data_IF_440056188353
#
_entry.id   IF_440056188353
#
_cell.length_a   1.000
_cell.length_b   1.000
_cell.length_c   1.000
_cell.angle_alpha   90.00
_cell.angle_beta   90.00
_cell.angle_gamma   90.00
#
_symmetry.space_group_name_H-M   'P 1'
#
loop_
_entity.id
_entity.type
_entity.pdbx_description
1 polymer ?
#
# COMPACT_ATOMS: atom_id res chain seq x y z
N UNK A 1 33.84 14.31 -12.31
CA UNK A 1 33.28 14.49 -10.90
C UNK A 1 32.15 13.08 -10.56
N UNK A 2 31.36 12.63 -11.69
CA UNK A 2 30.09 11.43 -11.53
C UNK A 2 30.81 9.89 -10.43
N UNK A 3 32.00 9.99 -10.99
CA UNK A 3 32.88 8.75 -10.49
C UNK A 3 33.40 8.54 -8.76
N UNK A 4 33.33 10.06 -8.51
CA UNK A 4 33.63 10.23 -6.97
C UNK A 4 32.40 9.98 -6.15
N UNK A 5 31.07 10.46 -6.98
CA UNK A 5 29.64 10.39 -6.61
C UNK A 5 29.76 8.72 -5.71
N UNK A 6 30.11 7.67 -6.90
CA UNK A 6 29.63 6.48 -6.79
C UNK A 6 30.63 5.75 -5.47
N UNK A 7 31.78 6.40 -5.61
CA UNK A 7 33.02 5.87 -4.61
C UNK A 7 32.28 6.38 -3.21
N UNK A 8 32.29 7.67 -2.79
CA UNK A 8 31.52 7.96 -1.89
C UNK A 8 30.36 7.41 -1.13
N UNK A 9 29.21 6.98 -2.19
CA UNK A 9 28.14 6.04 -1.80
C UNK A 9 28.50 4.91 -1.24
N UNK A 10 29.64 4.11 -2.17
CA UNK A 10 29.87 2.74 -1.88
C UNK A 10 30.80 2.67 -0.60
N UNK A 11 31.43 3.46 -0.40
CA UNK A 11 32.37 3.84 1.03
C UNK A 11 31.23 4.11 1.92
N UNK A 12 30.03 4.54 2.26
CA UNK A 12 29.31 5.19 3.48
C UNK A 12 28.67 3.97 3.84
N UNK A 13 27.69 3.44 2.77
CA UNK A 13 27.48 2.13 2.61
C UNK A 13 28.02 0.94 3.19
N UNK A 14 29.55 1.15 3.13
CA UNK A 14 30.66 -0.07 3.98
C UNK A 14 30.65 0.32 5.41
N UNK A 15 30.62 1.53 5.26
CA UNK A 15 31.18 1.93 6.96
C UNK A 15 29.27 1.92 7.58
N UNK A 16 28.46 1.85 7.38
CA UNK A 16 26.91 1.68 7.90
C UNK A 16 26.22 0.09 7.93
N UNK A 17 26.93 -0.68 6.82
CA UNK A 17 26.79 -2.19 6.63
C UNK A 17 27.99 -2.94 8.05
N UNK A 18 28.94 -2.88 8.65
CA UNK A 18 30.00 -2.77 9.23
C UNK A 18 29.74 -2.85 10.75
N UNK A 19 28.42 -1.33 10.92
CA UNK A 19 28.20 -1.24 12.17
C UNK A 19 26.99 -2.44 12.71
N UNK A 20 26.98 -2.66 13.81
CA UNK A 20 26.18 -3.87 14.87
C UNK A 20 24.71 -3.34 14.90
N UNK A 21 24.62 -2.36 14.72
CA UNK A 21 23.07 -2.00 14.85
C UNK A 21 22.23 -0.44 14.55
N UNK A 22 21.77 -0.61 13.54
CA UNK A 22 20.84 0.28 12.51
C UNK A 22 20.63 1.56 13.83
N UNK A 23 21.36 2.65 13.61
CA UNK A 23 21.09 3.86 14.30
C UNK A 23 19.85 4.84 13.48
N UNK A 24 19.30 6.00 13.95
CA UNK A 24 18.67 6.54 13.02
C UNK A 24 19.43 7.56 12.22
N UNK A 25 21.13 7.19 12.47
CA UNK A 25 21.80 8.50 11.68
C UNK A 25 22.24 7.69 10.52
N UNK A 26 22.34 6.29 10.90
CA UNK A 26 22.75 5.49 10.07
C UNK A 26 21.72 5.18 8.56
N UNK A 27 20.03 5.37 9.35
CA UNK A 27 19.24 4.57 8.40
C UNK A 27 19.26 6.32 7.42
N UNK A 28 19.31 7.65 8.26
CA UNK A 28 19.25 8.97 7.22
C UNK A 28 20.44 9.04 6.03
N UNK A 29 21.49 8.23 6.60
CA UNK A 29 22.89 8.70 5.43
C UNK A 29 22.09 7.40 4.35
N UNK A 30 21.95 6.58 4.63
CA UNK A 30 21.37 5.35 3.60
C UNK A 30 20.57 5.83 2.85
N UNK A 31 19.55 6.61 2.94
CA UNK A 31 18.47 7.37 2.72
C UNK A 31 18.80 8.31 1.81
N UNK A 32 19.88 9.51 2.45
CA UNK A 32 20.70 10.18 1.64
C UNK A 32 21.99 9.65 0.58
N UNK A 33 22.16 8.73 0.88
CA UNK A 33 22.97 7.58 -0.40
C UNK A 33 22.29 7.44 -1.95
N UNK A 34 20.88 6.87 -1.52
CA UNK A 34 19.77 6.71 -2.01
C UNK A 34 19.14 7.35 -2.81
N UNK A 35 18.99 8.29 -2.28
CA UNK A 35 18.20 9.56 -2.86
C UNK A 35 19.38 9.99 -4.46
N UNK A 36 20.92 9.72 -3.65
CA UNK A 36 21.92 10.43 -4.58
C UNK A 36 21.92 9.81 -5.76
N UNK A 37 22.16 8.38 -5.90
CA UNK A 37 21.95 7.12 -6.88
C UNK A 37 20.71 7.81 -7.69
N UNK A 38 20.16 7.77 -7.10
CA UNK A 38 18.55 7.77 -8.55
C UNK A 38 18.86 9.15 -9.51
N UNK A 39 19.22 9.92 -8.45
CA UNK A 39 18.94 11.95 -9.30
C UNK A 39 20.37 11.24 -10.41
N UNK A 40 21.71 10.42 -9.30
CA UNK A 40 22.46 9.98 -11.02
C UNK A 40 21.83 9.25 -11.99
N UNK A 41 21.03 8.22 -11.55
CA UNK A 41 20.44 7.48 -12.76
C UNK A 41 19.54 8.20 -13.68
N UNK A 42 19.31 9.46 -13.11
CA UNK A 42 17.95 9.85 -13.77
C UNK A 42 18.71 10.71 -14.81
N UNK A 43 19.52 11.89 -14.49
CA UNK A 43 20.72 12.26 -14.83
C UNK A 43 21.71 11.46 -16.24
N UNK A 44 21.79 10.32 -16.12
CA UNK A 44 21.97 9.30 -17.41
C UNK A 44 21.25 8.72 -18.12
N UNK A 45 19.27 8.86 -17.67
CA UNK A 45 18.49 8.67 -18.27
C UNK A 45 18.26 9.68 -19.26
N UNK A 46 18.98 11.23 -18.78
CA UNK A 46 18.40 12.11 -19.78
C UNK A 46 19.48 12.57 -21.01
N UNK A 47 20.21 12.54 -20.23
CA UNK A 47 21.51 12.44 -21.00
C UNK A 47 21.04 11.59 -22.30
N UNK A 48 21.46 10.53 -22.10
CA UNK A 48 21.04 9.44 -23.07
C UNK A 48 20.17 9.66 -23.90
N UNK A 49 18.97 10.03 -23.42
CA UNK A 49 18.06 10.67 -24.56
C UNK A 49 17.89 11.59 -24.99
N UNK A 50 18.91 12.94 -24.81
CA UNK A 50 19.33 13.93 -25.35
C UNK A 50 20.24 13.47 -26.34
N UNK A 51 20.78 12.40 -26.62
CA UNK A 51 21.70 12.02 -28.05
C UNK A 51 20.99 11.56 -29.02
N UNK A 52 20.46 12.64 -30.34
CA UNK A 52 20.40 11.73 -31.01
C UNK A 52 20.49 10.62 -31.94
N UNK A 53 21.72 9.98 -31.75
CA UNK A 53 22.44 9.27 -32.15
C UNK A 53 21.49 7.71 -31.70
N UNK A 54 21.53 7.78 -30.15
CA UNK A 54 20.68 7.21 -29.18
C UNK A 54 18.90 7.35 -29.25
N UNK A 55 18.48 8.22 -29.88
CA UNK A 55 16.93 8.21 -29.93
C UNK A 55 16.46 6.94 -30.87
N UNK A 56 16.87 6.53 -31.89
CA UNK A 56 15.88 5.20 -32.43
C UNK A 56 16.57 3.79 -32.15
N UNK A 57 17.50 3.78 -31.06
CA UNK A 57 17.79 2.76 -30.52
C UNK A 57 16.76 2.57 -29.00
N UNK A 58 16.13 3.94 -28.44
CA UNK A 58 15.39 3.97 -27.18
C UNK A 58 13.97 3.58 -27.88
N UNK A 59 13.74 3.89 -29.39
CA UNK A 59 12.70 3.74 -29.88
C UNK A 59 12.50 2.23 -30.25
N UNK A 60 13.13 1.32 -30.61
CA UNK A 60 13.67 -0.12 -30.83
C UNK A 60 13.55 -0.75 -29.26
N UNK A 61 13.98 -0.24 -28.90
CA UNK A 61 14.10 -0.68 -26.91
C UNK A 61 13.00 -1.19 -26.35
N UNK A 62 12.15 0.35 -26.84
CA UNK A 62 10.57 0.16 -26.20
C UNK A 62 9.81 -0.27 -26.74
N UNK A 63 10.20 -0.30 -28.88
CA UNK A 63 9.17 -1.57 -28.86
C UNK A 63 9.12 -2.72 -29.09
N UNK A 64 10.82 -3.24 -27.87
CA UNK A 64 11.41 -4.21 -28.30
C UNK A 64 10.68 -4.96 -26.55
N UNK A 65 10.66 -4.17 -25.93
CA UNK A 65 9.91 -4.35 -24.49
C UNK A 65 8.83 -4.31 -24.84
N UNK A 66 7.71 -5.91 -24.29
CA UNK A 66 6.62 -5.96 -24.52
C UNK A 66 6.07 -4.81 -22.67
N UNK A 67 5.51 -4.27 -23.15
CA UNK A 67 5.15 -2.90 -21.90
C UNK A 67 6.27 -2.55 -20.70
N UNK A 68 6.00 -1.25 -20.11
CA UNK A 68 6.99 -0.38 -19.27
C UNK A 68 7.97 -1.84 -18.64
N UNK A 69 8.85 -1.79 -18.74
CA UNK A 69 9.95 -2.33 -17.95
C UNK A 69 9.31 -2.88 -16.59
N UNK A 70 9.33 -4.18 -16.00
CA UNK A 70 9.35 -4.80 -14.86
C UNK A 70 10.16 -4.31 -13.41
N UNK A 71 10.49 -2.97 -13.79
CA UNK A 71 10.71 -2.52 -12.19
C UNK A 71 9.70 -2.03 -11.66
N UNK A 72 8.75 -2.66 -11.73
CA UNK A 72 7.78 -2.51 -10.71
C UNK A 72 8.23 -2.05 -9.31
N UNK A 73 8.29 -0.82 -9.00
CA UNK A 73 8.17 -0.26 -7.53
C UNK A 73 7.08 -1.30 -7.37
N UNK A 74 6.90 -1.98 -6.54
CA UNK A 74 6.18 -3.70 -6.68
C UNK A 74 4.68 -2.65 -6.47
N UNK A 75 3.94 -2.44 -7.38
CA UNK A 75 2.45 -1.66 -7.05
C UNK A 75 1.67 -2.57 -6.42
N UNK A 76 1.43 -2.55 -5.23
CA UNK A 76 0.85 -3.34 -4.16
C UNK A 76 -0.02 -4.53 -4.84
N UNK A 77 0.31 -5.42 -4.87
CA UNK A 77 -0.97 -6.17 -5.54
C UNK A 77 -2.38 -5.78 -4.78
N UNK A 78 -3.35 -5.40 -5.41
CA UNK A 78 -4.35 -5.32 -4.97
C UNK A 78 -4.98 -5.92 -3.70
N UNK A 79 -4.31 -7.18 -3.69
CA UNK A 79 -4.25 -8.47 -1.83
C UNK A 79 -3.35 -6.98 -0.82
N UNK A 80 -2.53 -6.75 -1.23
CA UNK A 80 -1.27 -5.90 -0.75
C UNK A 80 -1.95 -5.22 0.04
N UNK A 81 -2.98 -3.75 -0.80
CA UNK A 81 -3.41 -2.76 -0.60
C UNK A 81 -4.19 -2.97 0.47
N UNK A 82 -5.26 -4.09 0.10
CA UNK A 82 -6.14 -4.78 1.40
C UNK A 82 -5.68 -5.10 2.71
N UNK A 83 -4.56 -5.74 2.79
CA UNK A 83 -3.89 -6.28 4.14
C UNK A 83 -3.51 -5.04 4.57
N UNK A 84 -2.78 -4.03 3.84
CA UNK A 84 -2.13 -2.83 4.22
C UNK A 84 -3.54 -2.24 5.30
N UNK A 85 -4.26 -1.84 4.18
CA UNK A 85 -5.33 -0.99 4.93
C UNK A 85 -6.01 -2.04 5.80
N UNK A 86 -6.11 -3.81 6.08
CA UNK A 86 -6.90 -4.55 7.44
C UNK A 86 -6.00 -3.92 8.72
N UNK A 87 -4.85 -3.58 8.33
CA UNK A 87 -3.65 -4.01 9.60
C UNK A 87 -3.74 -2.84 9.69
N UNK A 88 -3.79 -1.36 9.42
CA UNK A 88 -4.33 -0.49 10.02
C UNK A 88 -5.58 0.42 10.92
N UNK A 89 -6.93 -0.23 10.48
CA UNK A 89 -7.63 -0.03 10.86
C UNK A 89 -8.50 -1.03 11.92
N UNK A 90 -7.96 -2.35 11.68
CA UNK A 90 -8.44 -3.50 12.24
C UNK A 90 -8.66 -3.23 14.31
N UNK A 91 -7.78 -2.40 14.72
CA UNK A 91 -7.78 -2.32 15.96
C UNK A 91 -8.70 -1.21 16.38
N UNK A 92 -8.96 -0.33 15.41
CA UNK A 92 -9.66 0.99 15.36
C UNK A 92 -10.88 0.98 15.26
N UNK A 93 -11.38 -0.27 15.17
CA UNK A 93 -12.84 -0.65 14.79
C UNK A 93 -13.76 -0.72 16.69
N UNK A 94 -14.26 0.17 17.17
CA UNK A 94 -15.01 -0.07 18.32
C UNK A 94 -15.98 -0.95 18.05
N UNK A 95 -16.86 -1.27 17.29
CA UNK A 95 -17.67 -2.10 17.22
C UNK A 95 -17.53 -3.74 17.20
N UNK A 96 -18.06 -4.29 17.95
CA UNK A 96 -17.48 -5.77 17.88
C UNK A 96 -18.23 -6.38 16.60
N UNK A 97 -19.02 -5.65 15.74
CA UNK A 97 -19.82 -6.52 14.90
C UNK A 97 -19.60 -5.00 13.23
N UNK A 98 -19.20 -5.39 12.46
CA UNK A 98 -18.60 -4.32 11.47
C UNK A 98 -19.53 -4.59 9.86
N UNK A 99 -20.44 -4.28 9.85
CA UNK A 99 -20.95 -4.05 8.08
C UNK A 99 -19.89 -4.71 6.84
N UNK A 100 -19.97 -5.20 5.91
CA UNK A 100 -18.85 -5.24 4.89
C UNK A 100 -18.72 -4.26 4.33
N UNK A 101 -20.23 -3.37 3.68
CA UNK A 101 -20.18 -2.30 3.65
C UNK A 101 -19.52 -1.07 3.87
N UNK A 102 -19.63 -0.82 5.26
CA UNK A 102 -18.72 0.09 5.98
C UNK A 102 -17.02 0.13 6.19
N UNK A 103 -17.14 -1.50 5.98
CA UNK A 103 -15.69 -1.42 5.76
C UNK A 103 -14.96 -1.36 4.70
N UNK A 104 -15.85 -1.48 3.47
CA UNK A 104 -15.22 -1.48 2.31
C UNK A 104 -15.83 0.29 1.68
N UNK A 105 -16.36 0.69 2.17
CA UNK A 105 -16.33 2.76 2.19
C UNK A 105 -15.08 3.16 2.86
N UNK A 106 -14.88 2.78 4.22
CA UNK A 106 -13.95 2.95 4.61
C UNK A 106 -12.37 2.67 4.04
N UNK A 107 -12.35 1.61 3.27
CA UNK A 107 -11.23 1.51 2.41
C UNK A 107 -11.49 1.94 0.63
N UNK A 108 -12.44 2.54 0.66
CA UNK A 108 -12.46 3.32 -0.60
C UNK A 108 -11.97 4.73 -0.30
N UNK A 109 -12.23 4.87 0.95
CA UNK A 109 -11.91 6.71 1.48
C UNK A 109 -10.42 6.15 1.37
N UNK A 110 -9.61 5.38 2.63
CA UNK A 110 -8.47 5.36 2.58
C UNK A 110 -7.73 5.26 1.49
N UNK A 111 -8.03 4.50 0.11
CA UNK A 111 -7.52 4.28 -1.06
C UNK A 111 -7.40 5.38 -1.50
N UNK A 112 -8.81 5.90 -1.38
CA UNK A 112 -8.96 7.73 -2.51
C UNK A 112 -7.73 8.46 -2.10
N UNK A 113 -6.97 8.38 -0.77
CA UNK A 113 -6.66 9.64 0.66
C UNK A 113 -4.99 9.20 -0.43
N UNK A 114 -4.86 7.71 -0.24
CA UNK A 114 -3.01 7.07 0.03
C UNK A 114 -2.73 6.70 -1.61
N UNK A 115 -3.84 6.23 -2.44
CA UNK A 115 -3.42 6.05 -3.96
C UNK A 115 -4.36 6.82 -5.12
N UNK A 116 -4.87 7.73 -4.99
CA UNK A 116 -5.63 8.55 -6.10
C UNK A 116 -5.83 7.92 -7.40
N UNK A 117 -4.46 7.68 -7.94
CA UNK A 117 -4.05 6.78 -9.19
C UNK A 117 -4.61 5.11 -9.50
N UNK A 118 -4.91 4.80 -8.25
CA UNK A 118 -5.35 3.50 -8.13
C UNK A 118 -6.78 3.04 -8.53
N UNK A 119 -7.19 2.07 -9.36
CA UNK A 119 -8.49 1.44 -9.39
C UNK A 119 -9.00 1.04 -8.20
N UNK A 120 -10.20 1.78 -7.17
CA UNK A 120 -10.46 1.18 -6.19
C UNK A 120 -11.48 -0.11 -6.43
N UNK A 121 -10.68 -1.36 -5.84
CA UNK A 121 -11.56 -2.55 -5.70
C UNK A 121 -13.22 -2.33 -5.57
N UNK A 122 -13.55 -2.91 -6.47
CA UNK A 122 -15.44 -3.66 -6.54
C UNK A 122 -15.56 -4.07 -4.80
N UNK A 123 -16.28 -3.77 -4.44
CA UNK A 123 -16.98 -4.58 -2.78
C UNK A 123 -16.98 -5.96 -3.07
N UNK A 124 -17.17 -6.70 -4.11
CA UNK A 124 -17.02 -8.49 -4.38
C UNK A 124 -15.76 -8.75 -3.96
N UNK A 125 -14.77 -7.85 -4.66
CA UNK A 125 -13.13 -8.13 -5.34
C UNK A 125 -12.98 -7.54 -3.46
N UNK A 126 -13.23 -6.56 -2.98
CA UNK A 126 -12.27 -6.55 -1.79
C UNK A 126 -12.78 -7.24 -0.67
N UNK A 127 -14.12 -8.19 -0.50
CA UNK A 127 -14.43 -8.88 0.23
C UNK A 127 -13.66 -10.34 0.37
N UNK A 128 -13.64 -10.32 -1.00
CA UNK A 128 -13.14 -11.66 -1.32
C UNK A 128 -11.32 -11.68 -0.67
N UNK A 129 -10.62 -11.07 -1.65
CA UNK A 129 -9.58 -10.49 -0.63
C UNK A 129 -9.28 -10.37 0.57
N UNK A 130 -10.35 -9.60 1.54
CA UNK A 130 -10.13 -9.67 2.49
C UNK A 130 -10.49 -10.79 3.48
N UNK A 131 -11.43 -11.64 2.91
CA UNK A 131 -11.50 -13.18 3.56
C UNK A 131 -10.16 -13.97 3.84
N UNK A 132 -9.29 -13.69 2.46
CA UNK A 132 -7.79 -14.38 2.04
C UNK A 132 -6.92 -14.10 3.64
N UNK A 133 -7.15 -12.70 3.78
CA UNK A 133 -6.24 -12.62 5.09
C UNK A 133 -6.60 -12.47 6.32
N UNK A 134 -7.74 -12.71 6.56
CA UNK A 134 -8.66 -13.06 7.99
C UNK A 134 -7.93 -14.23 8.83
N UNK A 135 -7.54 -15.66 8.27
CA UNK A 135 -7.24 -17.31 8.64
C UNK A 135 -6.32 -17.38 9.39
N UNK A 136 -5.01 -16.57 9.36
CA UNK A 136 -3.90 -16.02 9.65
C UNK A 136 -3.62 -15.84 10.77
N UNK A 137 -4.06 -15.24 11.49
CA UNK A 137 -4.18 -14.98 13.05
C UNK A 137 -5.07 -14.05 13.72
N UNK A 138 -6.12 -13.62 12.74
CA UNK A 138 -7.25 -12.46 13.55
C UNK A 138 -8.47 -13.06 14.27
N UNK A 139 -8.39 -12.26 15.50
CA UNK A 139 -9.18 -12.05 16.42
C UNK A 139 -10.80 -11.45 16.05
N UNK A 140 -10.75 -11.34 14.46
CA UNK A 140 -11.81 -10.71 13.41
C UNK A 140 -12.03 -12.44 12.72
N UNK A 141 -14.01 -12.63 12.29
CA UNK A 141 -14.24 -13.76 11.51
C UNK A 141 -15.44 -13.06 10.43
N UNK A 142 -15.30 -13.56 9.63
CA UNK A 142 -16.54 -13.14 8.21
C UNK A 142 -17.63 -13.82 8.45
N UNK A 143 -18.51 -13.28 8.91
CA UNK A 143 -19.71 -13.89 9.36
C UNK A 143 -21.03 -13.21 8.90
N UNK A 144 -22.10 -13.68 9.06
CA UNK A 144 -23.90 -12.92 9.17
C UNK A 144 -24.20 -13.04 10.42
N UNK A 145 -24.11 -11.98 10.69
CA UNK A 145 -24.98 -10.43 11.83
C UNK A 145 -26.14 -10.17 11.72
N UNK A 146 -27.29 -9.67 12.30
CA UNK A 146 -28.09 -8.96 12.55
C UNK A 146 -27.87 -7.19 13.66
N UNK A 147 -27.86 -6.78 12.42
CA UNK A 147 -27.06 -4.93 12.94
C UNK A 147 -27.95 -4.41 13.97
N UNK A 148 -29.09 -5.01 14.65
CA UNK A 148 -29.45 -4.52 15.54
C UNK A 148 -28.37 -4.42 16.75
N UNK A 149 -28.70 -3.36 17.85
CA UNK A 149 -28.07 -3.34 19.46
C UNK A 149 -27.02 -2.54 18.70
N UNK A 150 -26.04 -2.67 17.58
CA UNK A 150 -25.03 -2.37 17.09
C UNK A 150 -25.21 -1.02 16.50
N UNK A 151 -26.35 -0.33 16.23
CA UNK A 151 -26.57 0.88 15.83
C UNK A 151 -26.62 1.90 16.60
N UNK A 152 -26.86 1.44 18.13
CA UNK A 152 -26.83 2.37 19.31
C UNK A 152 -25.51 3.31 19.86
N UNK A 153 -24.82 2.90 19.35
CA UNK A 153 -23.05 3.42 19.75
C UNK A 153 -22.55 3.83 18.57
N UNK A 154 -22.58 5.28 18.65
CA UNK A 154 -21.56 5.69 16.94
C UNK A 154 -20.28 5.26 16.47
N UNK A 155 -20.16 4.58 15.20
CA UNK A 155 -18.69 4.08 15.62
C UNK A 155 -18.08 5.81 14.63
N UNK A 156 -17.06 5.91 15.29
CA UNK A 156 -16.12 7.32 14.84
C UNK A 156 -15.81 7.25 13.29
N UNK A 157 -15.38 5.89 13.25
CA UNK A 157 -14.82 5.76 11.53
C UNK A 157 -16.06 5.68 10.65
N UNK A 158 -17.45 5.30 10.89
CA UNK A 158 -18.46 5.46 9.92
C UNK A 158 -19.00 6.31 9.90
N UNK A 159 -18.48 7.69 10.38
CA UNK A 159 -19.40 9.06 10.85
C UNK A 159 -19.23 9.46 9.48
N UNK A 160 -18.21 9.73 8.71
CA UNK A 160 -17.90 10.41 7.29
C UNK A 160 -18.50 9.66 6.02
N UNK A 161 -18.98 8.22 6.10
CA UNK A 161 -19.02 7.00 5.35
C UNK A 161 -20.66 7.15 4.86
N UNK A 162 -20.95 6.76 3.74
CA UNK A 162 -22.12 7.37 3.33
C UNK A 162 -23.35 5.68 3.27
N UNK A 163 -23.28 5.46 4.90
CA UNK A 163 -23.93 3.49 4.73
C UNK A 163 -25.45 4.45 5.91
N UNK A 164 -26.28 3.37 5.57
CA UNK A 164 -27.17 3.57 6.55
C UNK A 164 -27.78 2.17 6.80
N UNK A 165 -28.06 2.12 8.41
CA UNK A 165 -28.57 0.97 9.11
C UNK A 165 -29.46 -0.11 7.77
N UNK A 166 -29.41 -0.93 7.00
CA UNK A 166 -30.69 -1.43 6.22
C UNK A 166 -30.95 -2.34 7.00
N UNK A 167 -32.14 -1.60 7.87
CA UNK A 167 -33.52 -2.79 8.12
C UNK A 167 -32.92 -3.48 9.21
N UNK A 168 -34.12 -4.30 10.06
CA UNK A 168 -33.66 -5.62 10.97
C UNK A 168 -32.90 -6.97 9.92
N UNK A 169 -32.40 -7.18 8.91
CA UNK A 169 -31.78 -7.71 8.03
C UNK A 169 -30.58 -7.95 8.53
N UNK A 170 -30.00 -9.35 8.11
CA UNK A 170 -28.88 -10.10 8.82
C UNK A 170 -28.25 -9.77 7.57
N UNK A 171 -26.67 -9.09 7.95
CA UNK A 171 -26.29 -8.42 7.10
C UNK A 171 -24.67 -9.20 7.07
N UNK A 172 -23.86 -9.31 6.22
CA UNK A 172 -23.00 -9.92 5.97
C UNK A 172 -21.35 -8.98 6.24
N UNK A 173 -20.69 -9.26 7.38
CA UNK A 173 -19.54 -8.43 8.00
C UNK A 173 -18.18 -9.15 8.83
N UNK A 174 -17.79 -8.07 9.14
CA UNK A 174 -16.51 -8.71 10.55
C UNK A 174 -17.20 -8.86 11.40
N UNK A 175 -16.99 -10.05 12.00
CA UNK A 175 -17.17 -9.86 14.08
C UNK A 175 -15.62 -10.17 14.84
N UNK A 176 -15.34 -9.57 15.77
CA UNK A 176 -14.73 -9.82 16.31
C UNK A 176 -15.33 -10.97 17.34
N UNK A 177 -14.40 -11.72 17.53
CA UNK A 177 -14.03 -12.94 18.22
C UNK A 177 -13.47 -12.66 19.79
N UNK A 178 -14.72 -12.71 20.41
CA UNK A 178 -13.94 -12.59 22.10
C UNK A 178 -13.27 -13.53 22.23
N UNK A 179 -12.16 -13.14 22.83
CA UNK A 179 -10.50 -14.40 23.25
C UNK A 179 -11.09 -15.01 24.33
#
# INVERSE_FOLDING_TARGET
MQTQTIAIAISSLSGLLSEPKASFEGLTTLHGVREQISDLFDSYAAELRADPDTAPMWDAVAAALPHPSSATVATPSPDAHVAAFWREHSDQFTWDFVPMVVVHEIYIDWMRRRHPSVDQLTRLAFSRALRLILPGRGAWRYTRARIGALARVDEPLARGVKWRPGGSAATYGLRRQAS
#
